data_IF_534419799988
#
_entry.id   IF_534419799988
#
_cell.length_a   1.000
_cell.length_b   1.000
_cell.length_c   1.000
_cell.angle_alpha   90.00
_cell.angle_beta   90.00
_cell.angle_gamma   90.00
#
_symmetry.space_group_name_H-M   'P 1'
#
loop_
_entity.id
_entity.type
_entity.pdbx_description
1 polymer ?
#
# COMPACT_ATOMS: atom_id res chain seq x y z
N UNK A 1 54.61 -48.65 13.00
CA UNK A 1 54.79 -48.01 12.01
C UNK A 1 53.82 -49.15 11.03
N UNK A 2 52.71 -48.15 10.76
CA UNK A 2 51.82 -48.57 9.64
C UNK A 2 51.94 -48.73 8.72
N UNK A 3 51.45 -49.29 7.31
CA UNK A 3 51.98 -49.19 6.10
C UNK A 3 51.51 -47.66 5.64
N UNK A 4 52.47 -46.62 5.09
CA UNK A 4 52.61 -45.89 4.68
C UNK A 4 51.75 -46.09 2.98
N UNK A 5 50.50 -46.15 2.51
CA UNK A 5 49.75 -45.88 0.95
C UNK A 5 50.53 -45.45 0.18
N UNK A 6 51.18 -45.83 -0.65
CA UNK A 6 52.14 -46.15 -1.55
C UNK A 6 51.46 -45.11 -2.94
N UNK A 7 50.52 -44.81 -3.08
CA UNK A 7 49.59 -43.98 -3.87
C UNK A 7 49.40 -42.13 -3.49
N UNK A 8 49.70 -41.99 -4.50
CA UNK A 8 50.00 -40.45 -4.45
C UNK A 8 48.78 -39.85 -4.13
N UNK A 9 48.04 -39.18 -3.17
CA UNK A 9 46.84 -38.21 -3.01
C UNK A 9 46.09 -38.02 -3.97
N UNK A 10 45.03 -38.60 -4.35
CA UNK A 10 44.18 -38.27 -5.63
C UNK A 10 43.56 -36.20 -4.99
N UNK A 11 43.75 -35.69 -6.01
CA UNK A 11 42.70 -34.58 -5.94
C UNK A 11 41.10 -34.37 -5.40
N UNK A 12 41.15 -33.77 -4.68
CA UNK A 12 39.29 -33.43 -4.42
C UNK A 12 38.55 -32.45 -4.94
N UNK A 13 38.16 -33.19 -6.23
CA UNK A 13 37.23 -32.49 -6.97
C UNK A 13 35.95 -32.31 -6.97
N UNK A 14 35.03 -32.76 -5.82
CA UNK A 14 33.58 -32.92 -5.40
C UNK A 14 33.02 -33.98 -6.47
N UNK A 15 33.80 -34.91 -7.20
CA UNK A 15 33.74 -35.32 -8.32
C UNK A 15 32.86 -35.02 -9.67
N UNK A 16 33.54 -33.48 -10.10
CA UNK A 16 33.07 -33.01 -10.84
C UNK A 16 34.28 -32.90 -12.11
N UNK A 17 35.50 -32.93 -11.88
CA UNK A 17 36.46 -33.42 -12.53
C UNK A 17 37.29 -34.68 -12.30
N UNK A 18 37.60 -35.14 -13.99
CA UNK A 18 38.65 -36.41 -13.99
C UNK A 18 39.72 -36.06 -14.00
N UNK A 19 40.77 -35.05 -13.93
CA UNK A 19 41.67 -34.41 -14.15
C UNK A 19 41.87 -32.84 -13.41
N UNK A 20 43.32 -33.22 -12.94
CA UNK A 20 43.37 -32.57 -11.96
C UNK A 20 45.38 -32.06 -12.53
N UNK A 21 45.94 -30.37 -12.12
CA UNK A 21 47.41 -30.45 -12.23
C UNK A 21 47.51 -29.88 -10.71
N UNK A 22 48.83 -30.07 -10.50
CA UNK A 22 49.58 -29.68 -9.11
C UNK A 22 50.20 -28.37 -9.46
N UNK A 23 50.17 -27.76 -8.56
CA UNK A 23 50.79 -26.34 -8.31
C UNK A 23 51.37 -26.21 -7.31
N UNK A 24 52.75 -26.05 -6.70
CA UNK A 24 53.80 -26.78 -6.20
C UNK A 24 53.64 -25.10 -5.04
N UNK A 25 53.61 -23.46 -5.32
CA UNK A 25 53.06 -22.64 -4.80
C UNK A 25 51.95 -22.92 -3.54
N UNK A 26 50.83 -22.79 -3.94
CA UNK A 26 49.53 -23.66 -3.20
C UNK A 26 49.88 -24.65 -2.51
N UNK A 27 50.72 -26.03 -2.56
CA UNK A 27 51.09 -26.56 -2.24
C UNK A 27 52.34 -26.34 -0.61
N UNK A 28 53.02 -25.15 -0.89
CA UNK A 28 53.83 -24.40 -0.05
C UNK A 28 53.20 -23.59 0.73
N UNK A 29 51.71 -23.14 0.08
CA UNK A 29 50.96 -21.87 1.13
C UNK A 29 49.39 -22.74 1.87
N UNK A 30 49.52 -24.30 1.67
CA UNK A 30 49.05 -24.71 2.45
C UNK A 30 49.32 -25.45 3.63
N UNK A 31 50.85 -25.42 4.07
CA UNK A 31 51.46 -25.53 4.84
C UNK A 31 51.75 -27.74 4.64
N UNK A 32 52.40 -27.71 2.77
CA UNK A 32 52.33 -29.25 2.53
C UNK A 32 50.86 -30.30 2.55
N UNK A 33 49.87 -29.55 2.99
CA UNK A 33 48.78 -30.28 2.68
C UNK A 33 48.10 -30.84 1.05
N UNK A 34 48.06 -29.30 0.66
CA UNK A 34 47.47 -30.11 -0.34
C UNK A 34 47.81 -28.43 -1.48
N UNK A 35 48.34 -29.68 -3.11
CA UNK A 35 48.30 -27.90 -4.09
C UNK A 35 47.32 -28.31 -5.47
N UNK A 36 46.14 -29.36 -5.68
CA UNK A 36 45.56 -29.99 -6.37
C UNK A 36 44.80 -28.72 -6.97
N UNK A 37 44.89 -28.60 -8.26
CA UNK A 37 43.78 -27.96 -8.69
C UNK A 37 43.26 -28.26 -9.90
N UNK A 38 41.45 -28.78 -9.89
CA UNK A 38 40.70 -29.81 -10.45
C UNK A 38 40.48 -28.81 -12.35
N UNK A 39 40.53 -29.59 -13.00
CA UNK A 39 40.81 -28.93 -14.14
C UNK A 39 39.15 -29.41 -14.92
N UNK A 40 38.93 -28.25 -16.06
CA UNK A 40 37.60 -28.31 -16.41
C UNK A 40 36.50 -28.86 -15.59
N UNK A 41 36.10 -28.07 -14.80
CA UNK A 41 34.88 -28.07 -13.40
C UNK A 41 33.42 -28.65 -14.68
N UNK A 42 32.75 -29.86 -14.60
CA UNK A 42 31.89 -30.23 -15.16
C UNK A 42 30.60 -29.44 -14.14
N UNK A 43 30.07 -30.04 -14.41
CA UNK A 43 28.11 -29.56 -14.02
C UNK A 43 27.95 -28.24 -13.27
N UNK A 44 28.56 -27.30 -14.11
CA UNK A 44 28.40 -26.05 -14.02
C UNK A 44 29.31 -25.53 -12.31
N UNK A 45 30.01 -26.60 -12.14
CA UNK A 45 30.92 -26.14 -10.82
C UNK A 45 32.33 -25.13 -11.26
N UNK A 46 32.41 -24.63 -10.42
CA UNK A 46 34.07 -23.71 -10.66
C UNK A 46 34.99 -23.74 -9.09
N UNK A 47 36.08 -23.05 -9.46
CA UNK A 47 36.52 -23.33 -8.17
C UNK A 47 37.74 -24.20 -8.23
N UNK A 48 38.95 -24.09 -7.18
CA UNK A 48 39.72 -24.89 -7.03
C UNK A 48 39.55 -26.76 -7.35
N UNK A 49 38.57 -26.82 -6.31
CA UNK A 49 37.89 -28.10 -6.18
C UNK A 49 36.70 -27.97 -6.71
N UNK A 50 36.48 -27.50 -7.47
CA UNK A 50 35.01 -27.39 -8.05
C UNK A 50 33.99 -27.41 -7.12
N UNK A 51 34.27 -26.52 -5.96
CA UNK A 51 33.23 -26.31 -4.66
C UNK A 51 32.57 -24.96 -4.99
N UNK A 52 32.45 -24.53 -5.95
CA UNK A 52 31.18 -23.53 -5.78
C UNK A 52 30.14 -23.56 -7.27
N UNK A 53 29.35 -22.90 -7.52
CA UNK A 53 29.04 -22.96 -8.77
C UNK A 53 29.20 -21.54 -10.12
N UNK A 54 29.31 -21.78 -10.79
CA UNK A 54 30.06 -21.13 -12.07
C UNK A 54 28.74 -19.62 -12.16
N UNK A 55 29.33 -18.14 -12.25
CA UNK A 55 28.17 -17.31 -12.64
C UNK A 55 26.79 -17.87 -13.86
N UNK A 56 26.08 -17.50 -13.15
CA UNK A 56 24.41 -17.63 -14.03
C UNK A 56 24.06 -19.03 -13.62
N UNK A 57 25.19 -19.55 -12.22
CA UNK A 57 24.55 -20.62 -11.44
C UNK A 57 24.39 -20.55 -10.02
N UNK A 58 22.98 -20.97 -9.44
CA UNK A 58 23.44 -21.22 -7.92
C UNK A 58 23.62 -22.59 -7.35
N UNK A 59 23.86 -22.57 -6.15
CA UNK A 59 23.89 -24.15 -5.14
C UNK A 59 22.78 -24.39 -4.93
N UNK A 60 22.36 -25.40 -5.29
CA UNK A 60 20.85 -25.93 -4.27
C UNK A 60 21.05 -26.58 -3.10
N UNK A 61 20.54 -26.32 -2.24
CA UNK A 61 20.55 -26.52 -0.90
C UNK A 61 19.89 -28.21 -0.64
N UNK A 62 18.95 -28.35 -1.54
CA UNK A 62 18.53 -30.20 -1.67
C UNK A 62 19.25 -31.11 -2.01
N UNK A 63 20.60 -30.17 -2.75
CA UNK A 63 21.64 -31.96 -3.65
C UNK A 63 22.79 -31.70 -2.54
N UNK A 64 23.06 -32.75 -2.24
CA UNK A 64 25.00 -32.72 -1.76
C UNK A 64 25.51 -31.98 -3.20
N UNK A 65 27.07 -31.07 -2.36
CA UNK A 65 28.30 -30.44 -3.66
C UNK A 65 28.56 -31.87 -4.55
N UNK A 66 28.59 -32.84 -4.36
CA UNK A 66 29.07 -33.76 -4.92
C UNK A 66 28.21 -34.62 -6.53
N UNK A 67 26.52 -33.99 -6.07
CA UNK A 67 26.01 -34.24 -7.10
C UNK A 67 25.71 -33.35 -8.39
N UNK A 68 25.48 -34.08 -9.07
CA UNK A 68 25.24 -33.20 -10.79
C UNK A 68 24.63 -32.23 -10.90
N UNK A 69 23.15 -32.14 -9.68
CA UNK A 69 23.05 -30.96 -10.20
C UNK A 69 22.73 -30.29 -9.06
N UNK A 70 23.78 -30.36 -8.31
CA UNK A 70 24.47 -29.10 -7.11
C UNK A 70 24.00 -27.58 -7.40
N UNK A 71 24.83 -27.69 -8.47
CA UNK A 71 24.09 -26.03 -9.41
C UNK A 71 23.30 -25.72 -9.90
N UNK A 72 22.11 -24.98 -10.38
CA UNK A 72 20.91 -24.97 -10.76
C UNK A 72 21.31 -23.46 -11.38
N UNK A 73 20.63 -23.30 -12.82
CA UNK A 73 21.20 -22.10 -13.49
C UNK A 73 20.17 -20.51 -12.90
N UNK A 74 20.47 -19.57 -13.17
CA UNK A 74 19.54 -18.49 -12.55
C UNK A 74 18.77 -18.54 -13.81
N UNK A 75 17.52 -18.36 -13.27
CA UNK A 75 15.87 -18.25 -13.97
C UNK A 75 15.91 -16.79 -14.11
N UNK A 76 16.88 -15.58 -13.87
CA UNK A 76 16.53 -14.30 -13.93
C UNK A 76 15.62 -13.91 -15.12
N UNK A 77 14.91 -12.89 -14.66
CA UNK A 77 13.84 -12.46 -15.76
C UNK A 77 14.25 -11.49 -17.01
N UNK A 78 14.51 -11.25 -18.16
CA UNK A 78 15.26 -10.94 -19.23
C UNK A 78 15.31 -9.05 -18.92
N UNK A 79 14.30 -8.84 -18.78
CA UNK A 79 13.20 -7.34 -18.38
C UNK A 79 13.95 -6.90 -17.19
N UNK A 80 13.27 -7.65 -16.44
CA UNK A 80 13.15 -7.57 -14.56
C UNK A 80 14.49 -7.51 -13.92
N UNK A 81 15.29 -8.28 -14.22
CA UNK A 81 16.70 -8.50 -13.68
C UNK A 81 17.61 -7.56 -14.27
N UNK A 82 18.62 -6.89 -13.65
CA UNK A 82 19.83 -5.90 -14.17
C UNK A 82 21.06 -6.94 -14.73
N UNK A 83 20.89 -8.56 -14.47
CA UNK A 83 21.82 -9.30 -14.76
C UNK A 83 21.40 -10.75 -14.91
N UNK A 84 21.98 -11.37 -15.77
CA UNK A 84 21.87 -13.05 -15.53
C UNK A 84 22.01 -14.04 -14.60
N UNK A 85 22.96 -12.56 -13.87
CA UNK A 85 23.95 -13.60 -12.75
C UNK A 85 22.87 -13.21 -11.32
N UNK A 86 22.39 -14.87 -10.50
CA UNK A 86 21.68 -14.50 -9.46
C UNK A 86 23.11 -14.91 -8.31
N UNK A 87 22.37 -14.41 -6.98
CA UNK A 87 23.03 -14.46 -5.83
C UNK A 87 23.28 -16.18 -5.75
N UNK A 88 24.62 -16.40 -5.57
CA UNK A 88 25.12 -17.91 -5.81
C UNK A 88 24.79 -19.28 -4.51
N UNK A 89 24.07 -18.01 -3.08
CA UNK A 89 23.64 -19.13 -2.33
C UNK A 89 22.41 -19.25 -2.20
N UNK A 90 21.40 -18.17 -2.48
CA UNK A 90 20.10 -17.91 -2.62
C UNK A 90 19.41 -17.70 -3.87
N UNK A 91 19.85 -18.05 -4.80
CA UNK A 91 19.29 -17.81 -6.43
C UNK A 91 18.48 -16.36 -6.48
N UNK A 92 18.85 -15.88 -5.65
CA UNK A 92 18.12 -14.42 -5.43
C UNK A 92 18.74 -13.71 -6.52
N UNK A 93 17.99 -13.31 -7.90
CA UNK A 93 18.67 -12.47 -9.10
C UNK A 93 18.47 -10.63 -8.80
N UNK A 94 19.22 -9.79 -9.02
CA UNK A 94 19.37 -8.42 -9.03
C UNK A 94 18.20 -8.10 -9.84
N UNK A 95 17.47 -7.25 -9.23
CA UNK A 95 16.17 -6.63 -9.36
C UNK A 95 16.03 -5.31 -10.28
N UNK A 96 15.45 -4.83 -11.39
CA UNK A 96 15.54 -3.66 -11.24
C UNK A 96 14.16 -3.17 -10.52
N UNK A 97 14.41 -1.64 -10.58
CA UNK A 97 13.48 -0.45 -9.38
C UNK A 97 11.99 -0.81 -9.47
N UNK A 98 11.38 -1.10 -8.76
CA UNK A 98 10.31 -1.44 -8.81
C UNK A 98 9.55 -2.95 -9.04
N UNK A 99 10.74 -3.71 -9.04
CA UNK A 99 10.79 -4.91 -9.70
C UNK A 99 10.75 -6.18 -8.12
N UNK A 100 10.23 -7.31 -7.98
CA UNK A 100 10.19 -8.16 -6.81
C UNK A 100 10.23 -9.43 -7.73
N UNK A 101 11.04 -10.22 -6.40
CA UNK A 101 10.49 -12.04 -6.27
C UNK A 101 11.91 -12.17 -6.68
N UNK A 102 12.00 -13.68 -6.71
CA UNK A 102 13.24 -14.59 -6.72
C UNK A 102 14.05 -14.28 -7.94
N UNK A 103 12.85 -14.20 -8.94
CA UNK A 103 13.58 -14.29 -10.75
C UNK A 103 13.18 -13.02 -11.09
N UNK A 104 12.64 -11.58 -10.09
CA UNK A 104 12.46 -10.29 -11.01
C UNK A 104 11.53 -10.59 -11.88
N UNK A 105 10.37 -11.34 -11.49
CA UNK A 105 9.47 -11.38 -12.66
C UNK A 105 8.03 -10.78 -12.54
N UNK A 106 7.89 -9.76 -11.53
CA UNK A 106 6.60 -8.99 -11.12
C UNK A 106 7.32 -7.59 -10.47
N UNK A 107 6.08 -6.32 -10.64
CA UNK A 107 6.34 -5.59 -10.06
C UNK A 107 5.68 -6.01 -8.73
N UNK A 108 6.85 -4.87 -7.63
CA UNK A 108 6.36 -4.68 -6.26
C UNK A 108 5.26 -3.93 -6.29
N UNK A 109 5.05 -4.02 -4.59
CA UNK A 109 3.55 -3.07 -4.13
C UNK A 109 3.56 -1.87 -4.60
N UNK A 110 3.30 -1.11 -5.02
CA UNK A 110 3.25 0.78 -5.35
C UNK A 110 3.19 0.69 -6.48
N UNK A 111 4.02 -0.30 -7.73
CA UNK A 111 4.79 -0.52 -9.16
C UNK A 111 3.45 -1.02 -9.97
N UNK A 112 3.16 -0.56 -11.22
CA UNK A 112 2.71 -1.40 -12.29
C UNK A 112 3.59 -1.71 -13.32
N UNK A 113 3.38 -2.26 -14.31
CA UNK A 113 4.13 -2.51 -15.82
C UNK A 113 4.06 -1.72 -16.50
N UNK A 114 5.00 -1.56 -17.24
CA UNK A 114 5.13 0.11 -17.90
C UNK A 114 5.70 -1.13 -19.70
N UNK A 115 5.45 -0.44 -20.40
CA UNK A 115 6.00 -0.75 -21.94
C UNK A 115 7.85 -0.39 -21.85
N UNK A 116 8.57 0.33 -21.06
CA UNK A 116 9.92 0.46 -21.15
C UNK A 116 10.84 -0.58 -20.82
N UNK A 117 11.71 -1.39 -21.64
CA UNK A 117 12.47 -2.53 -21.17
C UNK A 117 13.25 -1.79 -20.28
N UNK A 118 13.80 -0.54 -20.12
CA UNK A 118 14.33 0.25 -19.31
C UNK A 118 14.12 0.08 -17.73
N UNK A 119 12.90 0.87 -17.54
CA UNK A 119 11.69 0.32 -16.36
C UNK A 119 10.30 -0.36 -16.99
N UNK A 120 10.61 -1.67 -16.33
CA UNK A 120 9.36 -2.20 -16.48
C UNK A 120 8.75 -2.19 -15.86
N UNK A 121 8.71 -1.32 -14.60
CA UNK A 121 8.01 -1.27 -13.60
C UNK A 121 8.09 0.33 -12.83
N UNK A 122 6.75 0.92 -13.39
CA UNK A 122 6.96 2.60 -13.20
C UNK A 122 6.22 2.87 -11.84
N UNK A 123 6.09 3.37 -10.82
CA UNK A 123 5.56 4.05 -9.31
C UNK A 123 4.09 4.14 -10.11
N UNK A 124 3.05 3.55 -9.60
CA UNK A 124 1.73 3.77 -9.62
C UNK A 124 1.80 5.28 -9.36
N UNK A 125 1.45 6.12 -10.16
CA UNK A 125 1.24 7.44 -9.69
C UNK A 125 -0.08 7.91 -8.63
N UNK A 126 0.53 7.96 -7.36
CA UNK A 126 -0.40 8.44 -6.23
C UNK A 126 -1.19 9.91 -7.19
N UNK A 127 -2.48 9.66 -7.16
CA UNK A 127 -3.66 10.49 -7.37
C UNK A 127 -3.32 11.91 -7.09
N UNK A 128 -2.37 12.86 -6.91
CA UNK A 128 -2.19 13.95 -6.38
C UNK A 128 -2.72 14.83 -7.41
N UNK A 129 -4.53 15.28 -7.37
CA UNK A 129 -4.76 16.37 -7.83
C UNK A 129 -4.80 17.28 -7.26
N UNK A 130 -3.78 18.10 -8.30
CA UNK A 130 -3.35 19.56 -7.99
C UNK A 130 -4.90 20.01 -8.59
N UNK A 131 -5.94 20.94 -7.62
CA UNK A 131 -6.68 21.57 -8.64
C UNK A 131 -6.33 22.27 -9.97
N UNK A 132 -7.50 22.59 -11.17
CA UNK A 132 -7.19 23.53 -11.86
C UNK A 132 -7.05 24.70 -10.70
N UNK A 133 -6.06 25.13 -10.24
CA UNK A 133 -6.40 27.04 -9.58
C UNK A 133 -7.18 27.82 -11.07
N UNK A 134 -8.28 28.14 -10.75
CA UNK A 134 -8.46 29.88 -10.72
C UNK A 134 -8.18 30.24 -9.31
N UNK A 135 -7.54 30.96 -9.43
CA UNK A 135 -7.38 31.85 -8.21
C UNK A 135 -8.50 32.70 -8.07
N UNK A 136 -9.22 32.73 -6.79
CA UNK A 136 -10.18 33.67 -6.35
C UNK A 136 -11.78 33.13 -6.54
N UNK A 137 -12.52 32.41 -5.87
CA UNK A 137 -13.77 33.25 -5.47
C UNK A 137 -13.69 32.45 -3.94
N UNK A 138 -12.89 32.23 -2.99
CA UNK A 138 -12.84 31.99 -1.80
C UNK A 138 -13.97 33.41 -1.39
N UNK A 139 -15.45 33.16 -0.27
CA UNK A 139 -15.70 34.43 0.23
C UNK A 139 -14.96 35.01 1.05
N UNK A 140 -14.73 36.20 0.87
CA UNK A 140 -13.84 36.75 1.73
C UNK A 140 -13.89 37.11 3.58
N UNK A 141 -14.89 36.77 3.60
CA UNK A 141 -15.68 36.69 4.85
C UNK A 141 -14.52 35.40 5.70
N UNK A 142 -14.37 36.20 7.14
CA UNK A 142 -13.88 35.58 7.83
C UNK A 142 -14.51 33.96 8.49
N UNK A 143 -15.83 34.35 8.78
CA UNK A 143 -16.68 33.53 9.17
C UNK A 143 -16.90 32.06 8.13
N UNK A 144 -17.09 32.26 7.36
CA UNK A 144 -17.10 31.62 6.00
C UNK A 144 -15.74 30.14 6.10
N UNK A 145 -14.59 31.24 6.14
CA UNK A 145 -12.78 30.16 6.26
C UNK A 145 -13.32 29.69 7.36
N UNK A 146 -13.14 30.20 8.15
CA UNK A 146 -13.47 29.12 9.57
C UNK A 146 -14.32 28.14 9.70
N UNK A 147 -15.63 28.54 8.98
CA UNK A 147 -16.68 27.36 9.14
C UNK A 147 -16.39 26.17 7.67
N UNK A 148 -15.57 26.40 6.59
CA UNK A 148 -15.42 25.64 5.63
C UNK A 148 -13.85 25.05 5.92
N UNK A 149 -13.34 25.47 6.83
CA UNK A 149 -12.05 25.03 6.94
C UNK A 149 -11.62 24.45 6.19
N UNK A 150 -10.94 24.75 4.85
CA UNK A 150 -10.08 23.87 3.88
C UNK A 150 -8.92 24.11 3.96
N UNK A 151 -7.92 23.02 4.32
CA UNK A 151 -6.80 22.99 4.39
C UNK A 151 -6.69 22.40 3.04
N UNK A 152 -5.63 23.22 2.38
CA UNK A 152 -5.07 23.24 0.56
C UNK A 152 -5.30 22.23 0.11
N UNK A 153 -6.32 22.00 -0.76
CA UNK A 153 -6.68 21.87 -1.89
C UNK A 153 -5.68 20.68 -3.01
N UNK A 154 -4.67 19.61 -2.28
CA UNK A 154 -3.98 18.49 -2.82
C UNK A 154 -4.34 17.36 -2.18
N UNK A 155 -5.72 16.11 -2.68
CA UNK A 155 -5.55 15.09 -1.85
C UNK A 155 -5.37 13.90 -2.50
N UNK A 156 -4.34 13.69 -1.58
CA UNK A 156 -3.54 11.94 -1.55
C UNK A 156 -4.78 11.07 -1.15
N UNK A 157 -5.20 10.25 -1.71
CA UNK A 157 -5.52 9.02 -1.64
C UNK A 157 -5.05 7.60 -0.93
N UNK A 158 -4.74 8.08 0.29
CA UNK A 158 -3.74 6.61 0.73
C UNK A 158 -4.63 5.81 1.44
N UNK A 159 -4.51 4.62 1.79
CA UNK A 159 -5.39 3.46 1.83
C UNK A 159 -6.19 4.38 3.65
N UNK A 160 -5.31 4.59 4.13
CA UNK A 160 -6.00 5.54 5.50
C UNK A 160 -7.24 6.59 5.21
N UNK A 161 -7.26 7.10 4.53
CA UNK A 161 -7.93 8.26 3.66
C UNK A 161 -9.31 7.61 3.22
N UNK A 162 -8.82 6.51 2.66
CA UNK A 162 -9.98 5.75 1.77
C UNK A 162 -10.86 5.31 2.64
N UNK A 163 -10.07 4.62 3.95
CA UNK A 163 -11.21 4.10 4.91
C UNK A 163 -11.75 4.72 5.66
N UNK A 164 -11.45 5.99 5.66
CA UNK A 164 -12.26 7.21 6.60
C UNK A 164 -13.31 7.67 6.01
N UNK A 165 -13.50 7.35 4.65
CA UNK A 165 -14.79 7.77 3.77
C UNK A 165 -15.75 6.55 4.04
N UNK A 166 -17.31 7.17 4.70
CA UNK A 166 -18.38 6.20 4.12
C UNK A 166 -18.70 6.19 2.51
N UNK A 167 -18.53 7.04 1.45
CA UNK A 167 -18.45 6.90 0.28
C UNK A 167 -17.04 7.41 -0.42
N UNK A 168 -17.50 6.60 -1.38
CA UNK A 168 -16.43 7.41 -2.48
C UNK A 168 -17.18 6.85 -3.92
N UNK A 169 -16.97 8.06 -4.44
CA UNK A 169 -18.04 7.98 -5.92
C UNK A 169 -17.81 8.72 -6.84
N UNK A 170 -17.37 8.21 -8.53
CA UNK A 170 -17.51 9.08 -9.67
C UNK A 170 -19.00 9.38 -9.95
N UNK A 171 -19.64 10.62 -9.64
CA UNK A 171 -20.79 11.40 -10.15
C UNK A 171 -20.72 12.60 -11.17
N UNK A 172 -21.45 12.68 -12.34
CA UNK A 172 -21.36 13.85 -12.81
C UNK A 172 -22.91 14.52 -12.45
N UNK A 173 -22.76 15.87 -11.40
CA UNK A 173 -23.91 16.34 -11.45
C UNK A 173 -24.83 17.03 -12.52
N UNK A 174 -25.56 16.70 -12.23
CA UNK A 174 -26.96 17.54 -13.68
C UNK A 174 -27.69 18.39 -13.41
N UNK A 175 -28.25 18.77 -11.88
CA UNK A 175 -29.01 19.81 -11.70
C UNK A 175 -28.51 20.48 -10.02
N UNK A 176 -29.09 21.37 -9.81
CA UNK A 176 -29.58 22.36 -8.01
C UNK A 176 -30.77 22.92 -8.00
N UNK A 177 -31.29 22.36 -7.24
CA UNK A 177 -32.59 22.76 -7.00
C UNK A 177 -32.68 22.82 -5.08
N UNK A 178 -33.30 24.24 -4.92
CA UNK A 178 -33.34 24.34 -3.40
C UNK A 178 -34.36 23.17 -3.09
N UNK A 179 -34.38 22.90 -1.68
CA UNK A 179 -34.67 21.76 -0.99
C UNK A 179 -35.26 22.49 0.22
N UNK A 180 -36.17 23.58 0.75
CA UNK A 180 -36.33 24.57 1.69
C UNK A 180 -35.51 25.20 1.77
N UNK A 181 -35.44 25.59 3.32
CA UNK A 181 -34.59 27.05 3.70
C UNK A 181 -33.05 26.66 4.26
N UNK A 182 -32.95 25.30 4.16
CA UNK A 182 -31.53 25.02 5.13
C UNK A 182 -31.01 23.94 4.06
N UNK A 183 -31.68 23.61 2.87
CA UNK A 183 -30.72 22.40 1.96
C UNK A 183 -31.38 22.36 0.65
N UNK A 184 -30.50 22.39 -0.17
CA UNK A 184 -30.18 22.13 -1.35
C UNK A 184 -30.19 20.91 -1.86
N UNK A 185 -30.94 20.48 -2.99
CA UNK A 185 -30.76 19.12 -3.57
C UNK A 185 -30.48 19.11 -4.88
N UNK A 186 -29.10 18.02 -4.77
CA UNK A 186 -28.56 18.08 -6.35
C UNK A 186 -28.49 17.43 -6.52
N UNK A 187 -29.19 16.93 -7.92
CA UNK A 187 -29.29 15.57 -8.81
C UNK A 187 -28.39 15.12 -9.68
N UNK A 188 -27.32 14.13 -9.08
CA UNK A 188 -26.11 13.33 -9.98
C UNK A 188 -26.57 12.31 -10.14
N UNK A 189 -25.95 12.06 -11.60
CA UNK A 189 -25.29 10.66 -12.02
C UNK A 189 -24.49 9.88 -11.55
N UNK A 190 -24.66 8.78 -10.66
CA UNK A 190 -23.71 8.13 -10.30
C UNK A 190 -23.05 7.09 -11.08
N UNK A 191 -21.98 7.43 -11.67
CA UNK A 191 -21.20 6.80 -12.95
C UNK A 191 -20.17 5.80 -12.19
N UNK A 192 -19.61 5.67 -11.05
CA UNK A 192 -18.96 4.48 -10.42
C UNK A 192 -18.89 4.74 -8.67
N UNK A 193 -19.21 3.26 -8.36
CA UNK A 193 -19.19 3.52 -6.49
C UNK A 193 -17.91 2.95 -6.04
N UNK A 194 -17.21 3.60 -5.61
CA UNK A 194 -15.42 2.47 -5.32
C UNK A 194 -15.94 2.79 -3.53
N UNK A 195 -16.80 3.26 -3.14
CA UNK A 195 -16.72 2.84 -1.70
C UNK A 195 -18.48 3.43 -1.27
N UNK A 196 -18.71 2.69 -0.37
CA UNK A 196 -20.50 3.02 0.16
C UNK A 196 -20.24 2.08 1.99
N UNK A 197 -21.16 2.84 2.90
CA UNK A 197 -21.51 2.36 3.78
C UNK A 197 -22.78 2.13 4.24
N UNK A 198 -23.86 1.21 3.96
CA UNK A 198 -24.63 1.06 3.59
C UNK A 198 -26.53 2.06 4.67
N UNK A 199 -27.06 2.25 3.52
CA UNK A 199 -27.92 1.21 2.37
C UNK A 199 -26.83 1.22 1.27
N UNK A 200 -26.90 0.32 0.64
CA UNK A 200 -26.37 -0.04 -0.69
C UNK A 200 -26.32 1.24 -2.12
N UNK A 201 -25.71 2.22 -2.31
CA UNK A 201 -26.36 3.37 -3.31
C UNK A 201 -26.12 2.53 -5.03
N UNK A 202 -27.22 2.58 -5.47
CA UNK A 202 -27.05 2.36 -6.90
C UNK A 202 -26.39 3.26 -7.96
N UNK A 203 -26.21 2.97 -9.09
CA UNK A 203 -25.44 3.47 -9.95
C UNK A 203 -26.78 4.14 -10.97
N UNK A 204 -26.78 5.51 -11.46
CA UNK A 204 -27.39 6.25 -12.19
C UNK A 204 -28.29 7.29 -11.38
N UNK A 205 -29.20 7.79 -11.54
CA UNK A 205 -29.48 9.15 -11.19
C UNK A 205 -30.05 9.28 -9.47
N UNK A 206 -29.22 9.81 -8.65
CA UNK A 206 -29.23 9.75 -7.19
C UNK A 206 -29.41 10.99 -7.00
N UNK A 207 -29.85 11.61 -5.45
CA UNK A 207 -30.22 13.19 -5.09
C UNK A 207 -29.14 12.76 -3.75
N UNK A 208 -28.66 14.01 -4.08
CA UNK A 208 -27.51 14.36 -2.92
C UNK A 208 -28.41 15.85 -2.52
N UNK A 209 -27.83 15.52 -1.22
CA UNK A 209 -28.22 16.79 0.26
C UNK A 209 -26.90 17.65 0.37
N UNK A 210 -27.36 18.95 0.08
CA UNK A 210 -25.89 19.87 0.74
C UNK A 210 -26.70 20.94 1.36
N UNK A 211 -26.55 21.43 2.21
CA UNK A 211 -26.40 22.48 3.35
C UNK A 211 -26.38 22.98 2.57
N UNK A 212 -27.62 24.44 2.63
CA UNK A 212 -27.58 25.76 2.00
C UNK A 212 -26.14 26.71 2.77
N UNK A 213 -26.16 26.15 3.20
CA UNK A 213 -24.54 27.25 4.17
C UNK A 213 -23.31 27.11 3.25
N UNK A 214 -22.86 25.56 3.27
CA UNK A 214 -22.31 24.77 2.54
C UNK A 214 -21.96 25.62 1.19
N UNK A 215 -22.91 25.99 0.48
CA UNK A 215 -23.04 26.42 -0.95
C UNK A 215 -22.65 28.06 -0.77
N UNK A 216 -23.99 28.85 0.34
CA UNK A 216 -23.24 29.95 0.17
C UNK A 216 -22.39 30.69 1.04
N UNK A 217 -21.49 29.97 1.44
CA UNK A 217 -20.43 29.88 2.08
C UNK A 217 -19.16 29.61 0.96
N UNK A 218 -19.59 29.03 -0.26
CA UNK A 218 -18.93 28.93 -1.66
C UNK A 218 -18.12 27.17 -1.33
N UNK A 219 -18.57 26.49 -0.15
CA UNK A 219 -17.01 25.46 0.63
C UNK A 219 -17.19 24.16 -0.53
N UNK A 220 -18.32 23.91 -1.41
CA UNK A 220 -18.52 23.26 -2.27
C UNK A 220 -19.46 24.11 -3.56
N UNK A 221 -18.13 23.87 -4.78
CA UNK A 221 -19.22 24.54 -6.41
C UNK A 221 -18.82 23.30 -7.22
N UNK A 222 -20.03 23.18 -7.41
CA UNK A 222 -20.64 21.71 -8.14
C UNK A 222 -21.31 22.50 -9.14
N UNK A 223 -20.95 23.37 -10.59
CA UNK A 223 -20.96 23.11 -11.57
C UNK A 223 -21.56 21.99 -12.73
N UNK A 224 -22.67 22.07 -12.53
CA UNK A 224 -24.20 20.89 -13.60
C UNK A 224 -23.02 20.74 -14.67
N UNK A 225 -23.35 19.00 -15.02
CA UNK A 225 -22.50 18.92 -16.39
C UNK A 225 -20.84 18.39 -16.26
N UNK A 226 -20.55 18.64 -14.67
CA UNK A 226 -19.24 18.13 -14.26
C UNK A 226 -19.31 16.66 -13.93
N UNK A 227 -18.34 16.01 -14.17
CA UNK A 227 -17.74 15.12 -13.46
C UNK A 227 -16.83 15.09 -12.35
N UNK A 228 -17.09 14.55 -11.05
CA UNK A 228 -16.71 14.53 -9.72
C UNK A 228 -16.30 13.15 -9.26
N UNK A 229 -15.18 13.45 -8.34
CA UNK A 229 -14.89 12.39 -7.40
C UNK A 229 -15.61 13.15 -5.95
N UNK A 230 -16.49 12.33 -5.37
CA UNK A 230 -17.48 13.09 -4.31
C UNK A 230 -16.73 12.21 -2.95
N UNK A 231 -16.49 12.62 -1.91
CA UNK A 231 -15.50 11.62 -0.86
C UNK A 231 -16.86 12.36 0.09
N UNK A 232 -17.07 11.40 0.79
CA UNK A 232 -18.26 12.06 2.01
C UNK A 232 -17.84 11.59 3.50
N UNK A 233 -17.91 11.67 4.41
CA UNK A 233 -17.89 11.22 5.71
C UNK A 233 -19.66 11.49 5.91
N UNK A 234 -20.00 11.07 5.99
CA UNK A 234 -21.80 11.19 5.99
C UNK A 234 -21.74 11.41 7.64
N UNK A 235 -21.83 12.45 8.08
CA UNK A 235 -22.39 13.04 9.28
C UNK A 235 -23.49 12.29 9.56
N UNK A 236 -23.65 11.09 11.04
CA UNK A 236 -24.87 11.18 11.53
C UNK A 236 -26.21 11.85 11.12
N UNK A 237 -26.60 11.79 10.45
CA UNK A 237 -27.74 12.23 9.65
C UNK A 237 -28.74 11.47 10.47
N UNK A 238 -30.33 11.97 10.45
CA UNK A 238 -31.09 11.01 11.58
C UNK A 238 -31.71 9.85 10.48
N UNK A 239 -31.73 10.41 9.17
CA UNK A 239 -32.61 9.86 8.11
C UNK A 239 -30.78 9.32 7.59
N UNK A 240 -30.74 8.11 7.49
CA UNK A 240 -29.55 7.50 7.15
C UNK A 240 -29.21 6.93 5.76
N UNK A 241 -30.75 6.98 4.79
CA UNK A 241 -30.62 6.69 3.88
C UNK A 241 -30.19 8.17 2.66
N UNK A 242 -30.22 9.12 3.23
CA UNK A 242 -30.18 10.56 2.78
C UNK A 242 -27.94 10.73 1.99
N UNK A 243 -27.99 10.74 1.17
CA UNK A 243 -26.34 10.76 0.49
C UNK A 243 -25.88 12.47 0.95
N UNK A 244 -25.88 12.40 1.78
CA UNK A 244 -25.56 14.09 2.68
C UNK A 244 -23.86 14.57 1.98
N UNK A 245 -23.57 15.67 1.53
CA UNK A 245 -22.66 15.92 0.66
C UNK A 245 -22.36 17.09 1.45
N UNK A 246 -21.49 17.52 2.57
CA UNK A 246 -20.88 18.98 3.66
C UNK A 246 -19.94 19.26 3.44
N UNK A 247 -19.47 20.36 4.13
CA UNK A 247 -17.85 20.78 3.82
C UNK A 247 -17.24 20.29 4.91
N UNK A 248 -17.91 18.85 5.37
CA UNK A 248 -16.57 17.63 5.77
C UNK A 248 -16.10 16.94 4.49
N UNK A 249 -17.25 16.85 3.57
CA UNK A 249 -16.76 16.38 2.21
C UNK A 249 -15.78 16.95 1.53
N UNK A 250 -15.57 16.34 0.35
CA UNK A 250 -14.35 16.56 -0.67
C UNK A 250 -15.47 16.56 -2.48
N UNK A 251 -15.78 17.18 -2.86
CA UNK A 251 -15.83 17.38 -4.19
C UNK A 251 -14.72 17.76 -5.47
N UNK A 252 -14.13 16.66 -6.06
CA UNK A 252 -12.47 17.25 -7.20
C UNK A 252 -13.15 16.90 -8.18
N UNK A 253 -12.98 17.75 -8.93
CA UNK A 253 -13.05 17.41 -10.89
C UNK A 253 -12.34 15.72 -10.71
N UNK A 254 -13.16 15.00 -11.78
CA UNK A 254 -12.73 13.85 -12.05
C UNK A 254 -11.36 13.71 -12.75
N UNK A 255 -11.05 12.88 -12.70
CA UNK A 255 -9.71 12.47 -13.70
C UNK A 255 -9.61 11.29 -13.80
N UNK A 256 -9.60 10.56 -15.02
CA UNK A 256 -9.26 9.05 -15.67
C UNK A 256 -8.49 8.09 -15.09
N UNK A 257 -7.64 9.19 -13.95
CA UNK A 257 -6.05 8.41 -13.35
C UNK A 257 -6.81 8.09 -11.93
N UNK A 258 -7.33 8.52 -11.57
CA UNK A 258 -8.28 8.02 -9.75
C UNK A 258 -8.92 6.25 -10.10
N UNK A 259 -9.21 6.35 -11.28
CA UNK A 259 -9.88 4.83 -11.30
C UNK A 259 -9.48 3.63 -11.20
N UNK A 260 -7.64 3.48 -11.66
CA UNK A 260 -6.94 2.35 -11.10
C UNK A 260 -6.78 2.33 -9.57
N UNK A 261 -6.13 3.76 -8.99
CA UNK A 261 -6.08 3.86 -7.52
C UNK A 261 -7.18 2.95 -6.74
N UNK A 262 -8.34 3.78 -7.24
CA UNK A 262 -9.32 3.74 -6.39
C UNK A 262 -9.94 2.43 -6.42
N UNK A 263 -9.86 1.64 -7.21
CA UNK A 263 -10.53 -0.27 -7.65
C UNK A 263 -9.29 -0.59 -6.66
N UNK A 264 -8.00 -0.37 -6.52
CA UNK A 264 -7.08 -1.13 -6.05
C UNK A 264 -7.31 -0.45 -4.63
N UNK A 265 -7.91 0.42 -3.99
CA UNK A 265 -8.28 0.54 -2.56
C UNK A 265 -9.50 -0.21 -2.00
N UNK A 266 -10.74 -0.16 -3.16
CA UNK A 266 -11.38 -1.36 -2.88
C UNK A 266 -11.18 -2.63 -2.43
N UNK A 267 -10.16 -2.94 -3.34
CA UNK A 267 -9.48 -4.40 -3.10
C UNK A 267 -9.36 -4.80 -2.39
N UNK A 268 -8.10 -4.24 -1.41
CA UNK A 268 -7.53 -3.88 0.09
C UNK A 268 -8.23 -3.82 1.23
N UNK A 269 -9.31 -2.98 1.01
CA UNK A 269 -10.08 -2.92 2.01
C UNK A 269 -10.61 -4.36 2.09
N UNK A 270 -11.46 -4.79 0.58
CA UNK A 270 -12.28 -6.16 0.63
C UNK A 270 -11.29 -7.53 1.00
N UNK A 271 -10.30 -7.03 0.85
CA UNK A 271 -8.98 -8.06 1.91
C UNK A 271 -8.55 -7.83 3.28
N UNK A 272 -9.48 -6.82 4.08
CA UNK A 272 -9.37 -6.20 5.10
C UNK A 272 -8.34 -5.17 5.96
N UNK A 273 -7.95 -4.92 5.37
CA UNK A 273 -7.11 -3.62 4.88
C UNK A 273 -7.17 -2.49 5.79
N UNK A 274 -8.61 -2.18 6.08
CA UNK A 274 -9.33 -0.64 6.84
C UNK A 274 -9.06 -1.61 8.04
N UNK A 275 -9.03 -2.45 8.47
CA UNK A 275 -8.80 -3.05 10.10
C UNK A 275 -7.74 -1.91 11.14
N UNK A 276 -8.53 -1.38 11.80
CA UNK A 276 -7.58 -0.66 12.58
C UNK A 276 -7.46 1.02 11.76
N UNK A 277 -7.44 1.08 11.25
CA UNK A 277 -7.68 2.04 10.43
C UNK A 277 -9.13 3.63 10.20
N UNK A 278 -9.95 2.63 10.80
CA UNK A 278 -11.26 3.73 11.03
C UNK A 278 -11.06 4.38 12.34
N UNK A 279 -11.38 5.81 12.46
CA UNK A 279 -11.64 6.29 13.67
C UNK A 279 -12.37 5.23 14.70
N UNK A 280 -12.54 5.74 15.74
CA UNK A 280 -13.52 4.71 16.71
C UNK A 280 -15.15 5.44 16.77
N UNK A 281 -15.88 4.40 16.39
CA UNK A 281 -17.35 5.59 16.24
C UNK A 281 -17.53 5.47 18.08
N UNK A 282 -17.39 7.03 17.81
CA UNK A 282 -18.12 7.28 19.24
C UNK A 282 -19.32 6.69 19.35
N UNK A 283 -19.60 5.90 20.62
CA UNK A 283 -20.62 5.47 20.36
C UNK A 283 -22.27 6.18 20.42
N UNK A 284 -23.63 6.00 20.71
CA UNK A 284 -24.87 6.62 20.89
C UNK A 284 -24.10 7.48 21.95
N UNK A 285 -24.54 9.15 21.86
CA UNK A 285 -25.03 9.74 22.94
C UNK A 285 -25.79 9.11 23.67
N UNK A 286 -25.40 9.06 25.15
CA UNK A 286 -25.96 8.71 26.69
C UNK A 286 -26.97 10.01 26.28
N UNK A 287 -28.37 10.16 26.77
CA UNK A 287 -29.43 10.74 26.52
C UNK A 287 -29.16 11.65 27.86
N UNK A 288 -29.70 12.83 28.11
CA UNK A 288 -29.26 13.46 29.42
C UNK A 288 -31.00 13.48 30.14
N UNK A 289 -31.07 12.53 30.44
CA UNK A 289 -32.59 12.54 31.20
C UNK A 289 -32.04 10.99 32.27
N UNK A 290 -31.03 11.22 33.17
CA UNK A 290 -31.15 11.19 34.94
C UNK A 290 -30.43 11.73 36.06
N UNK A 291 -30.60 13.19 36.05
CA UNK A 291 -29.98 14.10 37.01
C UNK A 291 -30.91 14.55 37.59
N UNK A 292 -31.85 13.65 38.75
CA UNK A 292 -33.07 14.47 39.49
C UNK A 292 -32.96 13.50 40.51
N UNK A 293 -32.59 12.67 41.27
CA UNK A 293 -32.65 11.91 42.85
C UNK A 293 -31.27 11.64 43.27
N UNK A 294 -31.33 12.36 44.05
CA UNK A 294 -30.37 11.86 45.58
C UNK A 294 -29.31 12.45 46.05
N UNK A 295 -29.94 13.84 46.79
CA UNK A 295 -28.84 14.73 47.36
C UNK A 295 -30.05 15.42 48.56
N UNK A 296 -30.68 14.55 49.23
CA UNK A 296 -31.19 14.91 50.58
C UNK A 296 -30.96 13.58 51.57
N UNK A 297 -30.16 13.99 52.75
CA UNK A 297 -30.15 13.12 54.42
C UNK A 297 -28.31 12.98 54.10
N UNK A 298 -27.59 14.09 54.72
CA UNK A 298 -26.75 13.73 55.77
C UNK A 298 -26.65 14.98 56.03
N UNK A 299 -26.92 15.53 57.08
CA UNK A 299 -27.00 16.63 58.07
C UNK A 299 -27.97 16.83 59.22
N UNK A 300 -27.83 15.81 60.17
CA UNK A 300 -27.90 15.52 61.82
C UNK A 300 -27.42 14.40 62.42
N UNK A 301 -26.20 15.01 63.21
CA UNK A 301 -25.76 14.61 64.62
C UNK A 301 -24.43 15.35 64.41
N UNK A 302 -24.33 16.26 65.32
CA UNK A 302 -23.60 16.64 66.56
C UNK A 302 -23.90 17.92 67.29
N UNK A 303 -24.53 17.45 68.64
CA UNK A 303 -25.45 18.53 69.22
C UNK A 303 -24.52 18.27 70.71
N UNK A 304 -24.38 19.55 71.27
CA UNK A 304 -23.56 19.57 72.90
C UNK A 304 -22.11 18.87 72.81
N UNK A 305 -21.22 19.82 74.01
CA UNK A 305 -21.37 20.56 74.80
C UNK A 305 -20.22 21.16 75.33
N UNK A 306 -19.98 22.29 76.47
CA UNK A 306 -19.75 23.60 76.26
C UNK A 306 -18.31 23.80 76.82
N UNK A 307 -18.55 25.40 77.08
CA UNK A 307 -17.63 25.97 77.94
C UNK A 307 -16.37 27.03 77.98
N UNK A 308 -15.97 28.36 78.60
CA UNK A 308 -17.10 28.92 78.98
C UNK A 308 -17.26 30.62 78.24
#
# INVERSE_FOLDING_TARGET
MGPHSTSPPACSCNQHARRCRFNSELFRLSGGRSGGICERCRHHTAGRHCQYCQPGFWRDPGQPITSRKACRVCQCHPIGASSSICNQTSGQCSCKLGVTGLLCNRCGPGFQQSRSPRMPCQRIPEATTTLAMTPAVYSSDPQCQSYCNHSASRVHMSLRKYCQQDYVLQAQVLAAEPAGPAWSRLTARVLAVYKQRAPPLRRGDQHLWVPGADLACGCLRLPPGTDYLLLGRAPRHPDPARLVLDHLGLALPWRPRWARPLRRLRQQERAGGCRGLRAPTSGPALSPTTALATASQAAHRLDGQPIP
#
